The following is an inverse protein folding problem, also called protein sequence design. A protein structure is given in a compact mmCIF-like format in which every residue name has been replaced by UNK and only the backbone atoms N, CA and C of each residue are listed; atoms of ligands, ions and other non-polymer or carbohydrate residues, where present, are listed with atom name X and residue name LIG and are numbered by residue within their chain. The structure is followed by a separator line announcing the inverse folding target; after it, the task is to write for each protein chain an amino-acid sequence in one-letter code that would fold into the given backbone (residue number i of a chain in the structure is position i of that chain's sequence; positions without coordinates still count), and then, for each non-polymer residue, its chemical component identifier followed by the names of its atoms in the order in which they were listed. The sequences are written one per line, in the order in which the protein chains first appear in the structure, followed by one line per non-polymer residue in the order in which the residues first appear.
data_IF_374337928132
#
_entry.id   IF_374337928132
#
_cell.length_a   1.000
_cell.length_b   1.000
_cell.length_c   1.000
_cell.angle_alpha   90.00
_cell.angle_beta   90.00
_cell.angle_gamma   90.00
#
_symmetry.space_group_name_H-M   'P 1'
#
loop_
_entity.id
_entity.type
_entity.pdbx_description
1 polymer ?
2 polymer ?
3 non-polymer ?
4 non-polymer ?
5 non-polymer ?
6 water ?
#
# COMPACT_ATOMS: atom_id res chain seq x y z
N UNK A 8 25.85 -9.79 -9.47
CA UNK A 8 24.76 -10.45 -8.71
C UNK A 8 23.39 -10.51 -9.44
N UNK A 9 22.53 -11.44 -9.02
CA UNK A 9 21.18 -11.59 -9.57
C UNK A 9 20.30 -10.43 -9.07
N UNK A 10 19.11 -10.31 -9.67
CA UNK A 10 18.11 -9.35 -9.28
C UNK A 10 17.29 -9.84 -8.10
N UNK A 11 17.36 -9.14 -6.97
CA UNK A 11 16.42 -9.37 -5.88
C UNK A 11 15.09 -8.64 -6.14
N UNK A 12 13.99 -9.34 -5.88
CA UNK A 12 12.66 -8.74 -5.76
C UNK A 12 12.11 -9.05 -4.38
N UNK A 13 11.25 -8.16 -3.89
CA UNK A 13 10.51 -8.37 -2.63
C UNK A 13 9.03 -8.21 -2.94
N UNK A 14 8.18 -9.03 -2.33
CA UNK A 14 6.76 -8.88 -2.53
C UNK A 14 6.11 -7.93 -1.49
N UNK A 15 5.30 -6.96 -1.98
CA UNK A 15 4.44 -6.18 -1.04
C UNK A 15 3.46 -7.08 -0.28
N UNK A 16 3.52 -7.05 1.04
CA UNK A 16 2.60 -7.86 1.82
C UNK A 16 1.15 -7.45 1.63
N UNK A 17 0.90 -6.22 1.18
CA UNK A 17 -0.49 -5.73 0.96
C UNK A 17 -0.98 -6.07 -0.45
N UNK A 18 -0.40 -5.43 -1.46
CA UNK A 18 -0.88 -5.57 -2.82
C UNK A 18 -0.35 -6.80 -3.55
N UNK A 19 0.66 -7.47 -3.00
CA UNK A 19 1.25 -8.70 -3.59
C UNK A 19 1.99 -8.47 -4.89
N UNK A 20 2.22 -7.23 -5.28
CA UNK A 20 3.13 -6.93 -6.38
C UNK A 20 4.58 -7.15 -5.96
N UNK A 21 5.39 -7.66 -6.88
CA UNK A 21 6.84 -7.78 -6.68
C UNK A 21 7.54 -6.51 -7.10
N UNK A 22 8.47 -6.11 -6.25
CA UNK A 22 9.29 -4.94 -6.46
C UNK A 22 10.79 -5.30 -6.51
N UNK A 23 11.47 -4.82 -7.55
CA UNK A 23 12.91 -4.95 -7.59
C UNK A 23 13.58 -4.14 -6.50
N UNK A 24 14.61 -4.74 -5.91
CA UNK A 24 15.44 -4.07 -4.91
C UNK A 24 16.87 -3.93 -5.43
N UNK A 25 17.62 -2.93 -4.94
CA UNK A 25 19.04 -2.89 -5.29
C UNK A 25 19.84 -3.99 -4.58
N UNK A 26 21.03 -4.25 -5.09
CA UNK A 26 21.99 -5.13 -4.42
C UNK A 26 22.44 -4.60 -3.06
N UNK A 27 22.80 -5.51 -2.17
CA UNK A 27 23.43 -5.17 -0.89
C UNK A 27 22.53 -4.41 0.07
N UNK A 28 21.25 -4.79 0.13
CA UNK A 28 20.34 -4.25 1.13
C UNK A 28 20.70 -4.75 2.53
N UNK A 29 20.50 -3.88 3.52
CA UNK A 29 20.37 -4.32 4.90
C UNK A 29 19.12 -5.24 4.98
N UNK A 30 19.02 -5.92 6.11
CA UNK A 30 17.96 -6.88 6.34
C UNK A 30 16.56 -6.24 6.30
N UNK A 31 15.63 -6.92 5.65
CA UNK A 31 14.26 -6.38 5.43
C UNK A 31 13.34 -6.70 6.62
N UNK A 32 12.36 -5.82 6.88
CA UNK A 32 11.36 -6.07 7.88
C UNK A 32 10.51 -7.30 7.59
N UNK A 33 9.89 -7.82 8.63
CA UNK A 33 9.04 -8.99 8.48
C UNK A 33 7.88 -8.76 7.52
N UNK A 34 7.24 -7.59 7.68
CA UNK A 34 6.19 -7.15 6.76
C UNK A 34 6.78 -5.99 5.96
N UNK A 35 6.76 -6.12 4.63
CA UNK A 35 7.37 -5.17 3.75
C UNK A 35 6.26 -4.64 2.83
N UNK A 36 6.25 -3.34 2.63
CA UNK A 36 5.26 -2.68 1.79
C UNK A 36 5.90 -1.81 0.74
N UNK A 37 5.12 -1.52 -0.30
CA UNK A 37 5.58 -0.60 -1.35
C UNK A 37 6.14 0.69 -0.79
N UNK A 38 5.51 1.20 0.28
CA UNK A 38 5.95 2.44 0.93
C UNK A 38 7.41 2.41 1.44
N UNK A 39 7.95 1.18 1.65
CA UNK A 39 9.29 0.98 2.14
C UNK A 39 10.34 0.94 1.00
N UNK A 40 9.90 0.99 -0.24
CA UNK A 40 10.82 0.83 -1.40
C UNK A 40 11.87 1.92 -1.52
N UNK A 41 13.15 1.54 -1.59
CA UNK A 41 14.13 2.60 -1.84
C UNK A 41 14.01 3.33 -3.19
N UNK A 42 13.36 2.70 -4.16
CA UNK A 42 13.12 3.32 -5.48
C UNK A 42 11.88 4.23 -5.37
N UNK A 43 12.09 5.56 -5.50
CA UNK A 43 10.94 6.45 -5.22
C UNK A 43 9.81 6.38 -6.23
N UNK A 44 10.07 5.81 -7.41
CA UNK A 44 9.04 5.62 -8.43
C UNK A 44 8.14 4.43 -8.17
N UNK A 45 8.47 3.59 -7.19
CA UNK A 45 7.68 2.40 -6.93
C UNK A 45 7.29 2.32 -5.46
N UNK A 46 6.94 3.46 -4.87
CA UNK A 46 6.75 3.57 -3.44
C UNK A 46 5.28 3.55 -2.97
N UNK A 47 4.37 3.08 -3.80
CA UNK A 47 3.00 2.80 -3.34
C UNK A 47 2.32 1.70 -4.16
N UNK A 48 1.18 1.23 -3.68
CA UNK A 48 0.53 0.06 -4.21
C UNK A 48 -0.15 0.31 -5.56
N UNK A 49 -0.27 1.58 -5.96
CA UNK A 49 -1.03 1.95 -7.15
C UNK A 49 -0.14 1.85 -8.38
N UNK A 50 1.17 1.87 -8.19
CA UNK A 50 2.11 1.71 -9.30
C UNK A 50 2.12 0.28 -9.82
N UNK A 51 1.89 0.10 -11.15
CA UNK A 51 1.82 -1.32 -11.55
C UNK A 51 3.15 -2.06 -11.39
N UNK A 52 3.08 -3.39 -11.31
CA UNK A 52 4.27 -4.20 -11.15
C UNK A 52 5.10 -4.17 -12.44
N UNK A 53 6.42 -3.97 -12.31
CA UNK A 53 7.35 -4.00 -13.46
C UNK A 53 7.32 -5.37 -14.14
N UNK A 54 7.39 -5.38 -15.49
CA UNK A 54 7.55 -6.64 -16.21
C UNK A 54 8.85 -7.42 -15.89
N UNK A 55 8.74 -8.75 -15.76
CA UNK A 55 9.88 -9.63 -15.38
C UNK A 55 11.07 -9.57 -16.35
N UNK B 8 -24.14 13.32 11.44
CA UNK B 8 -23.65 12.76 10.15
C UNK B 8 -22.69 11.59 10.38
N UNK B 9 -22.90 10.46 9.72
CA UNK B 9 -22.12 9.24 10.00
C UNK B 9 -20.64 9.39 9.59
N UNK B 10 -19.77 8.65 10.25
CA UNK B 10 -18.35 8.55 9.82
C UNK B 10 -18.28 7.60 8.63
N UNK B 11 -17.85 8.11 7.47
CA UNK B 11 -17.50 7.30 6.33
C UNK B 11 -16.10 6.70 6.48
N UNK B 12 -15.98 5.41 6.13
CA UNK B 12 -14.67 4.77 6.00
C UNK B 12 -14.57 4.16 4.61
N UNK B 13 -13.35 4.09 4.08
CA UNK B 13 -13.06 3.44 2.80
C UNK B 13 -12.00 2.34 3.03
N UNK B 14 -12.08 1.24 2.28
CA UNK B 14 -11.15 0.15 2.44
C UNK B 14 -10.08 0.25 1.40
N UNK B 15 -8.83 0.12 1.86
CA UNK B 15 -7.71 0.06 0.92
C UNK B 15 -7.82 -1.27 0.14
N UNK B 16 -7.84 -1.18 -1.18
CA UNK B 16 -7.98 -2.39 -2.01
C UNK B 16 -6.72 -3.27 -1.91
N UNK B 17 -5.59 -2.71 -1.48
CA UNK B 17 -4.35 -3.49 -1.27
C UNK B 17 -4.27 -4.17 0.12
N UNK B 18 -4.19 -3.39 1.20
CA UNK B 18 -3.99 -3.96 2.54
C UNK B 18 -5.26 -4.34 3.28
N UNK B 19 -6.42 -3.94 2.73
CA UNK B 19 -7.75 -4.14 3.31
C UNK B 19 -8.03 -3.46 4.62
N UNK B 20 -7.13 -2.56 5.04
CA UNK B 20 -7.42 -1.72 6.22
C UNK B 20 -8.43 -0.64 5.85
N UNK B 21 -9.27 -0.29 6.81
CA UNK B 21 -10.28 0.75 6.67
C UNK B 21 -9.72 2.09 7.14
N UNK B 22 -9.95 3.13 6.35
CA UNK B 22 -9.45 4.47 6.62
C UNK B 22 -10.63 5.44 6.72
N UNK B 23 -10.70 6.18 7.83
CA UNK B 23 -11.69 7.26 7.91
C UNK B 23 -11.53 8.30 6.82
N UNK B 24 -12.66 8.77 6.29
CA UNK B 24 -12.70 9.91 5.36
C UNK B 24 -13.52 11.07 5.92
N UNK B 25 -13.18 12.30 5.54
CA UNK B 25 -14.02 13.41 6.02
C UNK B 25 -15.39 13.41 5.29
N UNK B 26 -16.37 14.09 5.85
CA UNK B 26 -17.73 13.96 5.29
C UNK B 26 -17.91 14.36 3.83
N UNK B 27 -17.12 15.33 3.38
CA UNK B 27 -17.36 15.94 2.06
C UNK B 27 -17.55 15.03 0.85
N UNK B 28 -16.93 13.86 0.84
CA UNK B 28 -16.57 13.23 -0.44
C UNK B 28 -17.33 11.98 -0.86
N UNK B 29 -18.24 12.16 -1.80
CA UNK B 29 -18.63 11.11 -2.71
C UNK B 29 -17.62 11.23 -3.86
N UNK B 30 -17.93 10.62 -5.00
CA UNK B 30 -17.05 10.71 -6.16
C UNK B 30 -15.66 10.10 -5.88
N UNK B 31 -15.61 9.01 -5.11
CA UNK B 31 -14.39 8.17 -5.02
C UNK B 31 -14.17 7.30 -6.25
N UNK B 32 -12.90 7.02 -6.58
CA UNK B 32 -12.60 6.12 -7.68
C UNK B 32 -13.03 4.69 -7.39
N UNK B 33 -13.11 3.88 -8.46
CA UNK B 33 -13.43 2.46 -8.38
C UNK B 33 -12.46 1.69 -7.48
N UNK B 34 -11.17 1.96 -7.63
CA UNK B 34 -10.18 1.35 -6.73
C UNK B 34 -9.58 2.46 -5.87
N UNK B 35 -9.30 2.15 -4.60
CA UNK B 35 -8.82 3.17 -3.71
C UNK B 35 -7.69 2.55 -2.86
N UNK B 36 -6.62 3.32 -2.61
CA UNK B 36 -5.48 2.81 -1.82
C UNK B 36 -5.13 3.81 -0.75
N UNK B 37 -4.47 3.33 0.30
CA UNK B 37 -3.98 4.23 1.36
C UNK B 37 -3.27 5.48 0.80
N UNK B 38 -2.52 5.30 -0.28
CA UNK B 38 -1.76 6.38 -0.89
C UNK B 38 -2.63 7.56 -1.36
N UNK B 39 -3.92 7.32 -1.56
CA UNK B 39 -4.91 8.32 -2.02
C UNK B 39 -5.53 9.08 -0.82
N UNK B 40 -5.24 8.69 0.43
CA UNK B 40 -5.89 9.28 1.60
C UNK B 40 -5.68 10.79 1.74
N UNK B 41 -6.77 11.57 1.87
CA UNK B 41 -6.60 12.99 2.24
C UNK B 41 -5.92 13.23 3.58
N UNK B 42 -5.96 12.28 4.51
CA UNK B 42 -5.28 12.41 5.77
C UNK B 42 -3.82 11.92 5.61
N UNK B 43 -2.84 12.85 5.73
CA UNK B 43 -1.46 12.47 5.40
C UNK B 43 -0.78 11.52 6.42
N UNK B 44 -1.37 11.35 7.61
CA UNK B 44 -0.90 10.38 8.61
C UNK B 44 -1.44 8.94 8.40
N UNK B 45 -2.29 8.72 7.38
CA UNK B 45 -2.83 7.37 7.08
C UNK B 45 -2.71 7.07 5.59
N UNK B 46 -1.56 7.38 5.05
CA UNK B 46 -1.38 7.45 3.61
C UNK B 46 -0.49 6.35 3.09
N UNK B 47 -0.19 5.33 3.91
CA UNK B 47 0.38 4.12 3.37
C UNK B 47 -0.10 2.89 4.13
N UNK B 48 0.12 1.71 3.59
CA UNK B 48 -0.46 0.44 4.13
C UNK B 48 0.25 0.03 5.45
N UNK B 49 1.41 0.63 5.78
CA UNK B 49 2.13 0.22 7.00
C UNK B 49 1.43 0.77 8.24
N UNK B 50 0.70 1.87 8.11
CA UNK B 50 0.06 2.48 9.28
C UNK B 50 -1.12 1.60 9.77
N UNK B 51 -1.12 1.23 11.06
CA UNK B 51 -2.22 0.42 11.57
C UNK B 51 -3.59 1.07 11.36
N UNK B 52 -4.62 0.23 11.26
CA UNK B 52 -5.99 0.68 11.16
C UNK B 52 -6.39 1.33 12.46
N UNK B 53 -6.99 2.50 12.38
CA UNK B 53 -7.57 3.15 13.57
C UNK B 53 -8.72 2.35 14.15
N UNK B 54 -8.75 2.22 15.49
CA UNK B 54 -9.85 1.56 16.23
C UNK B 54 -11.18 2.23 15.96
N UNK B 55 -12.28 1.46 15.94
CA UNK B 55 -13.62 2.03 15.66
C UNK B 55 -14.18 2.85 16.82
N UNK C 1 10.53 -10.55 5.31
CA UNK C 1 9.85 -10.32 3.98
C UNK C 1 9.89 -11.59 3.13
N UNK C 2 9.11 -11.59 2.05
CA UNK C 2 9.21 -12.60 1.01
C UNK C 2 10.00 -12.09 -0.18
N UNK C 3 11.01 -12.86 -0.58
CA UNK C 3 11.89 -12.43 -1.65
C UNK C 3 12.09 -13.52 -2.68
N UNK C 4 12.50 -13.10 -3.87
CA UNK C 4 12.92 -14.01 -4.96
C UNK C 4 14.07 -13.39 -5.69
N UNK C 5 14.75 -14.23 -6.50
CA UNK C 5 15.88 -13.82 -7.32
C UNK C 5 15.62 -14.22 -8.76
N UNK C 6 15.99 -13.35 -9.67
CA UNK C 6 15.94 -13.68 -11.09
C UNK C 6 17.32 -13.36 -11.66
N UNK C 7 17.68 -14.04 -12.75
CA UNK C 7 19.01 -13.79 -13.34
C UNK C 7 19.00 -12.46 -14.05
N UNK C 8 20.15 -11.77 -14.03
CA UNK C 8 20.38 -10.51 -14.79
C UNK C 8 20.95 -10.71 -16.22
N UNK C 9 20.08 -10.96 -17.20
N UNK D 1 -15.13 2.47 -4.99
CA UNK D 1 -14.39 2.03 -3.80
C UNK D 1 -15.34 1.39 -2.82
N UNK D 2 -14.82 0.53 -1.97
CA UNK D 2 -15.61 -0.09 -0.96
C UNK D 2 -15.68 0.77 0.30
N UNK D 3 -16.89 1.13 0.73
CA UNK D 3 -17.09 2.02 1.88
C UNK D 3 -18.01 1.42 2.91
N UNK D 4 -17.98 2.02 4.10
CA UNK D 4 -18.92 1.68 5.17
C UNK D 4 -19.21 2.95 5.92
N UNK D 5 -20.23 2.89 6.77
CA UNK D 5 -20.57 4.01 7.64
C UNK D 5 -20.82 3.57 9.05
N UNK D 6 -20.32 4.35 9.99
CA UNK D 6 -20.52 4.09 11.43
C UNK D 6 -21.10 5.36 12.05
N UNK D 7 -21.98 5.21 13.02
CA UNK D 7 -22.57 6.38 13.68
C UNK D 7 -21.50 7.13 14.50
N UNK D 8 -21.55 8.46 14.46
CA UNK D 8 -20.79 9.30 15.40
C UNK D 8 -21.66 9.43 16.67
N UNK D 9 -21.06 9.25 17.85
X LIG E 1 2.08 -2.66 -2.48
X LIG F 1 7.34 -2.37 6.81
X LIG G 1 2.10 0.90 0.90
X LIG H 1 -0.76 2.25 -1.08
X LIG I 1 0.09 0.37 -0.09
X LIG J 1 -3.45 0.11 2.34
X LIG K 1 -4.47 -4.21 -5.05
X LIG L 1 2.88 8.49 3.50
X LIG M 1 -4.72 16.50 2.32
X LIG N 1 13.49 -10.78 4.08
X LIG O 1 15.35 -14.65 -2.38
X LIG P 1 -18.44 -2.31 3.28
#
# INVERSE_FOLDING_TARGET
GEDIQKRPDQTWVQCDACLKWRKLPDGMDQLPEKWYCSNNPDPQFRNCEVPEEPEDEDLVHP
GEDIQKRPDQTWVQCDACLKWRKLPDGMDQLPEKWYCSNNPDPQFRNCEVPEEPEDEDLVHP
ARTKQTARKSTGGKAX
ARTKQTARKSTGGKAX
ZN ZN
UNX UNK
CL CL
CL CL
ZN ZN
ZN ZN
UNX UNK
UNX UNK
UNX UNK
UNX UNK
UNX UNK
UNX UNK
#
